data_IF_493963896269
#
_entry.id   IF_493963896269
#
_cell.length_a   1.000
_cell.length_b   1.000
_cell.length_c   1.000
_cell.angle_alpha   90.00
_cell.angle_beta   90.00
_cell.angle_gamma   90.00
#
_symmetry.space_group_name_H-M   'P 1'
#
loop_
_entity.id
_entity.type
_entity.pdbx_description
1 polymer ?
#
# COMPACT_ATOMS: atom_id res chain seq x y z
N UNK A 1 -2.97 -24.25 -6.60
CA UNK A 1 -3.23 -22.91 -5.90
C UNK A 1 -2.70 -21.98 -6.84
N UNK A 2 -3.79 -21.07 -6.66
CA UNK A 2 -3.36 -19.45 -7.84
C UNK A 2 -2.12 -19.01 -6.89
N UNK A 3 -1.06 -18.51 -7.13
CA UNK A 3 -0.25 -17.97 -6.95
C UNK A 3 -0.61 -16.13 -7.35
N UNK A 4 -0.86 -15.57 -6.03
CA UNK A 4 -1.88 -14.19 -5.49
C UNK A 4 -0.65 -13.31 -6.62
N UNK A 5 -1.30 -12.75 -7.62
CA UNK A 5 -0.51 -11.77 -8.33
C UNK A 5 -0.74 -9.78 -7.65
N UNK A 6 0.88 -9.97 -7.37
CA UNK A 6 0.99 -8.20 -6.89
C UNK A 6 1.47 -7.18 -8.10
N UNK A 7 1.19 -6.06 -7.62
CA UNK A 7 0.71 -5.03 -8.43
C UNK A 7 1.24 -3.74 -8.17
N UNK A 8 2.36 -3.12 -8.87
CA UNK A 8 2.88 -2.10 -9.23
C UNK A 8 2.09 -0.88 -9.82
N UNK A 9 2.48 0.39 -9.52
CA UNK A 9 1.81 1.03 -10.31
C UNK A 9 2.81 2.35 -10.18
N UNK A 10 3.63 3.04 -11.66
CA UNK A 10 4.47 3.94 -11.39
C UNK A 10 4.01 5.02 -12.50
N UNK A 11 3.56 6.02 -11.73
CA UNK A 11 2.89 7.30 -12.58
C UNK A 11 4.15 8.05 -12.67
N UNK A 12 4.13 8.60 -14.10
CA UNK A 12 4.36 9.87 -14.73
C UNK A 12 4.15 11.08 -15.11
N UNK A 13 4.74 12.15 -15.04
CA UNK A 13 4.37 13.35 -15.76
C UNK A 13 4.57 13.90 -16.95
N UNK A 14 5.33 12.98 -17.44
CA UNK A 14 6.33 12.79 -19.06
C UNK A 14 5.75 12.33 -19.78
N UNK A 15 5.63 13.44 -21.03
CA UNK A 15 5.32 12.95 -22.25
C UNK A 15 6.22 12.76 -23.05
N UNK A 16 6.35 11.69 -23.79
CA UNK A 16 7.17 11.05 -25.25
C UNK A 16 6.58 11.47 -26.02
N UNK A 17 7.59 11.34 -27.57
CA UNK A 17 6.85 11.62 -29.07
C UNK A 17 6.48 10.17 -29.10
N UNK A 18 5.63 9.77 -29.88
CA UNK A 18 5.07 8.55 -30.32
C UNK A 18 6.82 7.73 -30.83
N UNK A 19 7.90 8.21 -31.51
CA UNK A 19 8.86 7.64 -31.32
C UNK A 19 9.72 7.11 -29.97
N UNK A 20 9.29 7.92 -29.41
CA UNK A 20 10.32 7.63 -27.94
C UNK A 20 8.93 6.91 -27.18
N UNK A 21 8.03 6.81 -27.32
CA UNK A 21 6.87 5.58 -26.70
C UNK A 21 7.12 4.41 -27.64
N UNK A 22 7.22 4.08 -28.55
CA UNK A 22 7.59 2.68 -28.71
C UNK A 22 8.57 2.19 -28.65
N UNK A 23 9.96 3.11 -28.27
CA UNK A 23 11.47 2.48 -27.90
C UNK A 23 10.64 2.42 -25.90
N UNK A 24 9.98 2.95 -25.25
CA UNK A 24 9.75 2.69 -24.17
C UNK A 24 9.42 1.62 -23.50
N UNK A 25 7.97 1.14 -24.85
CA UNK A 25 7.18 -0.06 -25.18
C UNK A 25 8.11 -1.36 -24.97
N UNK A 26 9.01 -1.32 -25.97
CA UNK A 26 9.29 -2.20 -26.11
C UNK A 26 10.43 -2.88 -25.09
N UNK A 27 11.03 -1.52 -24.41
CA UNK A 27 12.15 -1.43 -23.13
C UNK A 27 11.35 -1.95 -22.26
N UNK A 28 10.01 -1.54 -21.73
CA UNK A 28 8.94 -2.77 -20.90
C UNK A 28 8.78 -3.87 -21.01
N UNK A 29 8.59 -4.46 -22.27
CA UNK A 29 8.86 -5.57 -22.60
C UNK A 29 10.05 -6.55 -21.96
N UNK A 30 10.78 -6.01 -22.79
CA UNK A 30 12.50 -6.35 -22.13
C UNK A 30 12.43 -6.63 -20.98
N UNK A 31 12.32 -5.88 -20.04
CA UNK A 31 12.19 -5.87 -18.13
C UNK A 31 11.70 -6.47 -18.21
N UNK A 32 10.05 -6.44 -18.00
CA UNK A 32 9.52 -7.84 -17.96
C UNK A 32 9.89 -9.22 -18.32
N UNK A 33 10.50 -9.33 -19.25
CA UNK A 33 11.03 -10.82 -20.22
C UNK A 33 12.20 -11.12 -19.29
N UNK A 34 13.10 -10.23 -18.30
CA UNK A 34 14.06 -9.97 -18.11
C UNK A 34 14.06 -10.69 -16.48
N UNK A 35 12.62 -10.34 -15.84
CA UNK A 35 12.34 -10.38 -14.00
C UNK A 35 10.87 -11.33 -14.10
N UNK A 36 10.42 -12.14 -15.25
CA UNK A 36 9.68 -12.54 -14.94
C UNK A 36 8.73 -11.84 -14.48
N UNK A 37 8.16 -10.71 -14.79
CA UNK A 37 6.74 -9.93 -14.66
C UNK A 37 6.63 -9.01 -15.97
N UNK A 38 5.13 -8.64 -16.02
CA UNK A 38 4.62 -7.92 -17.08
C UNK A 38 4.18 -6.89 -16.59
N UNK A 39 4.81 -5.81 -17.43
CA UNK A 39 4.92 -4.42 -17.63
C UNK A 39 4.32 -3.75 -18.58
N UNK A 40 3.33 -3.36 -18.39
CA UNK A 40 2.57 -2.41 -18.96
C UNK A 40 2.59 -0.99 -19.38
N UNK A 41 2.46 -0.17 -20.38
CA UNK A 41 2.28 1.05 -20.51
C UNK A 41 1.62 1.64 -20.89
N UNK A 42 0.36 2.23 -19.68
CA UNK A 42 -0.82 2.75 -20.63
C UNK A 42 -0.95 3.94 -20.49
N UNK A 43 -0.46 4.56 -21.92
CA UNK A 43 -0.41 5.89 -22.49
C UNK A 43 -1.29 6.90 -21.73
N UNK A 44 -2.54 6.65 -21.87
CA UNK A 44 -3.62 7.93 -21.77
C UNK A 44 -3.69 8.05 -20.15
N UNK A 45 -3.09 7.52 -19.39
CA UNK A 45 -2.74 7.58 -18.10
C UNK A 45 -1.17 8.31 -17.46
N UNK A 46 -0.37 8.29 -18.68
CA UNK A 46 0.94 8.60 -18.05
C UNK A 46 1.55 7.38 -17.34
N UNK A 47 1.31 6.42 -17.18
CA UNK A 47 1.03 5.46 -16.09
C UNK A 47 1.86 3.84 -16.57
N UNK A 48 2.50 3.15 -15.77
CA UNK A 48 3.04 1.99 -15.83
C UNK A 48 2.57 0.88 -14.89
N UNK A 49 1.91 0.00 -15.66
CA UNK A 49 1.63 -1.37 -14.43
C UNK A 49 2.60 -2.67 -14.66
N UNK A 50 3.48 -2.68 -13.48
CA UNK A 50 4.05 -3.85 -13.01
C UNK A 50 3.17 -5.14 -12.37
N UNK A 51 3.24 -6.45 -12.89
CA UNK A 51 2.72 -7.74 -12.21
C UNK A 51 3.73 -8.66 -12.13
N UNK A 52 3.63 -9.25 -10.71
CA UNK A 52 4.39 -10.43 -11.10
C UNK A 52 4.00 -11.03 -9.59
N UNK A 53 4.96 -12.40 -9.26
CA UNK A 53 4.60 -12.96 -8.17
C UNK A 53 5.65 -12.83 -7.09
N UNK A 54 6.59 -12.01 -6.92
CA UNK A 54 8.00 -11.84 -6.14
C UNK A 54 7.54 -10.66 -6.18
N UNK A 55 8.17 -10.11 -4.62
CA UNK A 55 8.50 -8.67 -4.47
C UNK A 55 10.09 -7.98 -5.16
N UNK A 56 11.00 -9.36 -4.92
CA UNK A 56 12.23 -8.68 -5.51
C UNK A 56 11.89 -8.47 -6.88
N UNK A 57 11.66 -9.30 -7.26
CA UNK A 57 11.45 -9.45 -9.08
C UNK A 57 10.85 -7.97 -9.52
N UNK A 58 9.79 -7.84 -8.74
CA UNK A 58 8.96 -6.21 -8.95
C UNK A 58 9.89 -5.43 -8.28
N UNK A 59 10.82 -4.87 -7.59
CA UNK A 59 11.26 -4.02 -7.27
C UNK A 59 12.50 -4.04 -8.31
N UNK A 60 13.51 -5.21 -8.88
CA UNK A 60 14.36 -4.96 -9.58
C UNK A 60 13.68 -4.58 -11.26
N UNK A 61 12.45 -5.23 -11.39
CA UNK A 61 11.76 -4.68 -12.73
C UNK A 61 11.39 -2.72 -12.52
N UNK A 62 11.29 -2.20 -11.16
CA UNK A 62 10.76 -1.31 -11.17
C UNK A 62 11.80 -0.34 -11.27
N UNK A 63 13.12 -0.66 -10.44
CA UNK A 63 14.06 -0.04 -10.49
C UNK A 63 14.76 0.46 -11.94
N UNK A 64 14.72 -0.74 -12.84
CA UNK A 64 15.25 -0.96 -13.79
C UNK A 64 13.99 0.09 -14.91
N UNK A 65 12.75 0.09 -15.03
CA UNK A 65 11.75 0.72 -15.52
C UNK A 65 12.19 2.37 -14.83
N UNK A 66 12.70 2.48 -13.65
CA UNK A 66 12.80 3.95 -13.35
C UNK A 66 14.26 4.61 -13.88
N UNK A 67 14.60 3.82 -14.23
CA UNK A 67 16.39 4.29 -14.89
C UNK A 67 16.16 4.43 -16.03
N UNK A 68 15.29 3.67 -16.75
CA UNK A 68 14.88 4.11 -17.91
C UNK A 68 14.29 5.36 -18.42
N UNK A 69 13.40 5.57 -17.61
CA UNK A 69 12.25 6.70 -17.99
C UNK A 69 13.14 7.82 -17.83
N UNK A 70 14.29 7.90 -16.43
CA UNK A 70 15.02 8.99 -16.27
C UNK A 70 16.09 9.38 -17.15
N UNK A 71 16.66 8.02 -18.20
CA UNK A 71 17.62 8.16 -18.98
C UNK A 71 16.62 8.50 -20.68
N UNK A 72 15.41 8.94 -20.09
CA UNK A 72 14.72 9.32 -21.57
C UNK A 72 13.88 10.43 -21.01
N UNK A 73 14.05 11.28 -19.84
CA UNK A 73 13.37 12.34 -18.97
C UNK A 73 13.59 13.50 -20.15
N UNK A 74 14.99 13.89 -20.45
CA UNK A 74 15.74 14.89 -21.42
C UNK A 74 14.61 14.80 -22.43
N UNK A 75 14.19 14.12 -23.21
CA UNK A 75 13.50 13.75 -24.13
C UNK A 75 12.39 13.96 -24.02
N UNK A 76 11.55 14.30 -23.00
CA UNK A 76 10.33 13.95 -22.43
C UNK A 76 9.80 15.64 -22.53
N UNK A 77 8.21 16.08 -22.46
CA UNK A 77 7.72 17.59 -22.61
C UNK A 77 7.31 16.48 -21.10
N UNK A 78 6.93 18.12 -20.09
CA UNK A 78 6.29 17.36 -18.77
C UNK A 78 4.72 18.14 -19.51
N UNK A 79 4.08 16.69 -18.58
CA UNK A 79 2.79 16.90 -19.70
C UNK A 79 1.78 17.90 -18.00
N UNK A 80 1.37 18.87 -18.22
CA UNK A 80 0.56 19.79 -17.50
C UNK A 80 -0.94 19.24 -17.43
N UNK A 81 -1.12 17.52 -17.56
CA UNK A 81 -2.34 17.22 -17.75
C UNK A 81 -2.27 16.25 -16.28
N UNK A 82 -2.82 17.47 -15.27
CA UNK A 82 -3.25 16.79 -13.62
C UNK A 82 -4.01 15.69 -14.42
N UNK A 83 -3.82 14.53 -13.58
CA UNK A 83 -4.64 13.29 -13.85
C UNK A 83 -6.19 13.54 -13.14
N UNK A 84 -7.12 14.33 -13.51
CA UNK A 84 -8.28 14.65 -13.24
C UNK A 84 -8.71 13.04 -12.02
N UNK A 85 -8.52 13.27 -10.67
CA UNK A 85 -8.78 12.89 -9.74
C UNK A 85 -10.40 12.62 -9.73
N UNK A 86 -11.72 11.58 -9.90
CA UNK A 86 -12.88 11.73 -9.73
C UNK A 86 -12.66 12.36 -8.09
N UNK A 87 -13.24 13.53 -8.28
CA UNK A 87 -13.67 14.30 -6.72
C UNK A 87 -14.67 13.05 -5.85
N UNK A 88 -14.03 11.90 -4.97
CA UNK A 88 -14.73 11.34 -3.93
C UNK A 88 -16.33 12.69 -3.30
N UNK A 89 -17.26 11.57 -4.34
CA UNK A 89 -18.23 12.33 -4.27
C UNK A 89 -18.62 12.57 -2.31
N UNK A 90 -18.17 13.60 -1.89
CA UNK A 90 -18.48 14.08 -0.37
C UNK A 90 -20.06 13.70 -0.35
N UNK A 91 -19.99 12.95 0.44
CA UNK A 91 -21.58 13.08 0.99
C UNK A 91 -21.97 14.32 0.94
N UNK A 92 -23.17 14.62 0.35
CA UNK A 92 -23.95 16.00 1.07
C UNK A 92 -23.57 16.53 2.02
N UNK A 93 -22.81 17.08 2.96
CA UNK A 93 -22.82 17.45 4.45
C UNK A 93 -23.95 18.38 4.75
N UNK A 94 -24.83 17.37 5.21
CA UNK A 94 -26.22 17.97 5.09
C UNK A 94 -26.56 19.27 5.52
N UNK A 95 -27.11 20.02 5.04
CA UNK A 95 -26.83 21.71 5.68
C UNK A 95 -27.64 21.56 6.56
N UNK A 96 -27.62 21.42 7.74
CA UNK A 96 -28.50 21.90 8.85
C UNK A 96 -28.30 22.91 8.82
N UNK A 97 -29.62 23.87 8.26
CA UNK A 97 -30.05 25.07 8.38
C UNK A 97 -30.50 25.28 9.98
N UNK A 98 -29.36 26.01 10.58
CA UNK A 98 -29.01 26.95 11.75
C UNK A 98 -29.61 28.21 11.32
N UNK A 99 -30.32 28.96 11.78
CA UNK A 99 -30.41 30.43 11.46
C UNK A 99 -28.95 30.87 12.43
N UNK A 100 -28.45 31.88 12.24
CA UNK A 100 -27.11 32.94 13.03
C UNK A 100 -28.20 33.52 14.63
N UNK A 101 -27.08 32.47 15.34
CA UNK A 101 -27.63 33.41 16.59
C UNK A 101 -28.11 32.56 18.38
N UNK A 102 -28.35 30.77 17.64
CA UNK A 102 -28.37 29.88 18.54
C UNK A 102 -26.94 29.61 19.07
N UNK A 103 -26.34 29.20 20.43
CA UNK A 103 -25.32 28.96 21.34
C UNK A 103 -25.72 27.77 20.20
N UNK A 104 -24.35 26.35 20.49
CA UNK A 104 -24.32 24.80 20.07
C UNK A 104 -25.16 24.29 21.18
N UNK A 105 -25.98 23.46 21.01
CA UNK A 105 -26.49 22.81 21.75
C UNK A 105 -25.43 21.84 22.83
N UNK A 106 -25.53 21.87 24.06
CA UNK A 106 -24.61 21.08 24.97
C UNK A 106 -24.33 19.55 24.60
N UNK A 107 -23.21 19.55 24.73
CA UNK A 107 -22.24 17.89 24.10
C UNK A 107 -23.14 17.11 24.99
N UNK A 108 -23.88 17.10 25.87
CA UNK A 108 -24.71 16.30 26.76
C UNK A 108 -25.73 15.42 26.72
N UNK A 109 -26.18 15.40 25.84
CA UNK A 109 -27.70 13.65 25.56
C UNK A 109 -26.94 12.34 25.63
N UNK A 110 -26.81 11.81 26.67
CA UNK A 110 -26.72 10.16 26.63
C UNK A 110 -27.43 9.69 26.14
N UNK A 111 -27.38 9.57 24.83
CA UNK A 111 -28.22 8.48 23.84
C UNK A 111 -28.50 6.58 24.49
N UNK A 112 -29.26 6.55 25.32
CA UNK A 112 -29.67 5.43 25.83
C UNK A 112 -29.11 4.28 24.46
N UNK A 113 -27.95 3.39 23.99
CA UNK A 113 -27.66 2.50 23.63
C UNK A 113 -28.53 1.35 23.87
N UNK A 114 -29.19 0.97 23.08
CA UNK A 114 -29.60 -0.40 23.33
C UNK A 114 -29.03 -1.74 23.48
N UNK A 115 -28.92 -2.12 24.77
CA UNK A 115 -27.58 -3.37 24.93
C UNK A 115 -28.94 -4.43 24.76
N UNK A 116 -28.82 -5.15 23.67
CA UNK A 116 -28.91 -6.57 22.93
C UNK A 116 -28.19 -7.71 23.72
N UNK A 117 -27.86 -8.40 24.44
CA UNK A 117 -27.49 -9.39 24.10
C UNK A 117 -28.46 -10.44 24.13
N UNK A 118 -28.17 -10.88 22.83
CA UNK A 118 -28.84 -12.39 22.36
C UNK A 118 -27.97 -13.31 21.90
N UNK A 119 -27.41 -14.72 22.74
CA UNK A 119 -27.02 -15.42 21.99
C UNK A 119 -27.76 -16.34 21.42
N UNK A 120 -27.34 -16.91 20.04
CA UNK A 120 -26.64 -18.18 19.79
C UNK A 120 -26.52 -18.13 17.89
N UNK A 121 -26.10 -18.49 16.99
CA UNK A 121 -24.83 -19.42 17.11
C UNK A 121 -23.41 -19.15 15.85
N UNK A 122 -22.77 -19.34 16.72
CA UNK A 122 -21.19 -19.88 15.56
C UNK A 122 -21.23 -19.50 14.23
N UNK A 123 -20.11 -18.90 14.28
CA UNK A 123 -19.21 -18.71 13.37
C UNK A 123 -17.90 -17.98 13.53
N UNK A 124 -16.69 -18.53 13.78
CA UNK A 124 -15.33 -18.06 13.89
C UNK A 124 -15.07 -17.14 14.50
N UNK A 125 -14.87 -16.48 15.78
CA UNK A 125 -14.07 -16.05 16.49
C UNK A 125 -13.06 -15.00 15.75
N UNK A 126 -13.79 -13.67 15.38
CA UNK A 126 -12.78 -12.36 14.72
C UNK A 126 -12.29 -11.84 15.59
N UNK A 127 -11.77 -12.33 17.02
CA UNK A 127 -11.00 -11.41 17.88
C UNK A 127 -9.30 -12.56 17.95
N UNK A 128 -8.93 -12.99 17.24
CA UNK A 128 -7.20 -13.01 17.45
C UNK A 128 -6.47 -12.36 18.52
N UNK A 129 -5.94 -11.86 19.15
CA UNK A 129 -5.04 -11.30 19.89
C UNK A 129 -4.10 -12.45 19.95
N UNK A 130 -2.75 -12.07 18.50
CA UNK A 130 -1.79 -12.40 18.26
C UNK A 130 -0.14 -11.31 17.98
N UNK A 131 0.57 -12.01 18.78
CA UNK A 131 1.88 -11.14 18.79
C UNK A 131 3.06 -11.40 17.82
N UNK A 132 3.72 -11.23 16.75
CA UNK A 132 4.84 -11.33 16.10
C UNK A 132 5.97 -10.48 16.34
N UNK A 133 6.94 -11.18 17.26
CA UNK A 133 8.08 -11.00 17.54
C UNK A 133 9.43 -10.76 16.27
N UNK A 134 9.67 -9.91 16.46
CA UNK A 134 11.07 -9.54 15.52
C UNK A 134 12.16 -10.23 15.34
N UNK A 135 13.03 -10.92 14.97
CA UNK A 135 14.40 -11.48 15.29
C UNK A 135 15.20 -10.70 16.14
N UNK A 136 15.60 -10.85 16.77
CA UNK A 136 17.07 -9.94 18.05
C UNK A 136 18.42 -9.58 16.89
N UNK A 137 18.39 -9.98 15.91
CA UNK A 137 19.37 -9.15 14.80
C UNK A 137 18.88 -8.12 14.25
N UNK A 138 17.43 -7.73 14.61
CA UNK A 138 16.86 -6.35 13.97
C UNK A 138 17.01 -5.31 15.13
N UNK A 139 17.52 -4.15 14.73
CA UNK A 139 17.66 -2.98 15.88
C UNK A 139 16.34 -2.37 15.66
N UNK A 140 15.99 -1.74 17.26
CA UNK A 140 14.94 -1.21 17.33
C UNK A 140 14.69 0.23 16.21
N UNK A 141 15.86 1.10 15.80
CA UNK A 141 15.95 2.01 14.78
C UNK A 141 15.48 2.00 13.67
N UNK A 142 15.63 -0.06 13.00
CA UNK A 142 15.65 -0.25 11.52
C UNK A 142 14.13 -0.65 11.65
N UNK A 143 13.19 -0.92 12.52
CA UNK A 143 11.89 -1.47 12.73
C UNK A 143 11.24 -0.40 11.57
N UNK A 144 11.13 0.97 11.51
CA UNK A 144 10.46 1.55 10.27
C UNK A 144 10.82 1.75 8.93
N UNK A 145 12.03 1.52 8.67
CA UNK A 145 12.92 0.79 7.49
C UNK A 145 12.55 -0.77 7.05
N UNK A 146 12.17 -1.48 7.78
CA UNK A 146 11.35 -2.95 7.15
C UNK A 146 9.96 -2.28 6.40
N UNK A 147 9.52 -1.50 7.39
CA UNK A 147 7.84 -0.90 6.86
C UNK A 147 8.29 -0.04 5.73
N UNK A 148 9.32 0.43 5.08
CA UNK A 148 9.54 1.46 4.24
C UNK A 148 9.32 3.17 4.52
N UNK A 149 8.91 3.54 6.07
CA UNK A 149 8.08 4.46 6.01
C UNK A 149 9.30 5.58 6.32
N UNK A 150 10.93 5.13 6.21
CA UNK A 150 11.68 5.93 6.06
C UNK A 150 12.16 6.49 4.15
N UNK A 151 11.64 5.80 3.47
CA UNK A 151 11.98 5.83 2.03
C UNK A 151 11.21 6.83 1.65
N UNK A 152 11.21 8.13 2.01
CA UNK A 152 10.42 9.31 1.61
C UNK A 152 11.04 9.58 0.18
N UNK A 153 10.71 9.02 -0.78
CA UNK A 153 11.16 9.44 -2.28
C UNK A 153 9.96 10.64 -2.37
N UNK A 154 10.15 11.85 -3.30
CA UNK A 154 9.33 12.94 -3.55
C UNK A 154 7.86 11.86 -4.56
N UNK A 155 6.99 12.56 -3.71
CA UNK A 155 5.61 11.75 -4.74
C UNK A 155 5.64 10.37 -4.48
N UNK A 156 6.30 9.24 -3.13
CA UNK A 156 6.07 7.87 -3.15
C UNK A 156 6.04 7.83 -1.62
N UNK A 157 5.07 7.27 -1.11
CA UNK A 157 4.46 7.13 0.05
C UNK A 157 4.72 5.08 0.11
N UNK A 158 5.41 4.81 1.04
CA UNK A 158 6.26 3.38 1.08
C UNK A 158 5.10 3.11 2.27
N UNK A 159 4.37 2.69 2.50
CA UNK A 159 3.58 1.86 4.34
C UNK A 159 3.33 0.35 3.84
N UNK A 160 4.08 -0.15 4.09
CA UNK A 160 4.18 -1.87 3.60
C UNK A 160 3.55 -2.17 5.13
N UNK A 161 3.05 -1.46 5.87
CA UNK A 161 2.79 -2.46 7.26
C UNK A 161 1.20 -2.32 6.44
N UNK A 162 0.17 -1.11 6.09
CA UNK A 162 -0.67 -0.87 6.05
C UNK A 162 -1.49 -1.91 4.57
N UNK A 163 -0.03 -1.83 3.97
CA UNK A 163 -0.64 -2.94 2.54
C UNK A 163 -0.49 -4.26 3.20
N UNK A 164 0.09 -4.78 4.08
CA UNK A 164 -0.20 -5.71 4.98
C UNK A 164 -1.69 -6.21 5.49
N UNK A 165 -2.17 -5.20 5.81
CA UNK A 165 -2.89 -4.93 7.08
C UNK A 165 -4.00 -5.38 6.12
N UNK A 166 -4.16 -4.76 4.87
CA UNK A 166 -5.36 -4.77 3.84
C UNK A 166 -5.46 -5.73 3.28
N UNK A 167 -4.00 -6.37 2.96
CA UNK A 167 -4.06 -7.86 2.21
C UNK A 167 -4.74 -8.34 2.67
N UNK A 168 -4.27 -8.79 4.23
CA UNK A 168 -4.63 -10.09 5.31
C UNK A 168 -5.93 -9.45 5.75
N UNK A 169 -6.25 -8.25 5.22
CA UNK A 169 -7.56 -8.20 6.07
C UNK A 169 -7.54 -8.70 7.71
N UNK A 170 -6.44 -7.93 8.47
CA UNK A 170 -5.94 -7.74 9.33
C UNK A 170 -5.48 -6.39 10.15
N UNK A 171 -5.77 -6.12 11.16
CA UNK A 171 -5.31 -5.20 12.00
C UNK A 171 -4.45 -5.66 12.97
N UNK A 172 -3.74 -4.81 13.55
CA UNK A 172 -2.84 -4.48 14.40
C UNK A 172 -1.83 -2.89 14.52
N UNK A 173 -1.21 -3.24 15.85
CA UNK A 173 -0.35 -2.15 16.22
C UNK A 173 1.03 -2.20 16.63
N UNK A 174 2.34 -1.38 15.67
CA UNK A 174 3.47 -1.71 16.02
C UNK A 174 4.47 -1.44 16.90
N UNK A 175 4.65 -2.45 17.83
CA UNK A 175 5.18 -1.57 19.72
C UNK A 175 6.51 -1.80 19.27
N UNK A 176 7.30 -0.55 18.64
CA UNK A 176 8.87 -0.18 17.95
C UNK A 176 9.38 -0.82 19.31
N UNK A 177 9.24 0.09 20.22
CA UNK A 177 9.99 -0.22 22.04
C UNK A 177 9.92 -1.49 22.73
N UNK A 178 8.94 -2.50 22.10
CA UNK A 178 8.89 -3.82 22.44
C UNK A 178 9.61 -4.73 21.18
N UNK A 179 9.55 -4.30 19.93
CA UNK A 179 9.87 -4.99 19.08
C UNK A 179 9.32 -6.22 18.31
N UNK A 180 7.52 -5.71 18.47
CA UNK A 180 6.74 -6.49 18.65
C UNK A 180 5.66 -6.23 17.66
N UNK A 181 4.76 -6.75 16.83
CA UNK A 181 3.71 -6.29 16.35
C UNK A 181 2.32 -7.23 17.37
N UNK A 182 1.25 -6.53 17.61
CA UNK A 182 0.50 -7.04 17.91
C UNK A 182 -1.08 -7.18 17.06
N UNK A 183 -1.45 -8.32 16.66
CA UNK A 183 -2.90 -8.32 16.13
C UNK A 183 -3.70 -7.71 16.67
N UNK A 184 -4.44 -7.13 16.28
CA UNK A 184 -6.05 -6.63 17.40
C UNK A 184 -7.30 -7.37 16.29
N UNK A 185 -7.38 -7.56 15.06
CA UNK A 185 -7.79 -8.34 14.54
C UNK A 185 -7.55 -8.90 13.36
N UNK A 186 -8.30 -10.23 12.66
CA UNK A 186 -8.17 -10.90 11.91
C UNK A 186 -8.71 -12.27 12.40
N UNK A 187 -8.95 -13.15 10.67
CA UNK A 187 -8.98 -14.74 10.96
C UNK A 187 -7.51 -15.34 11.06
N UNK A 188 -7.63 -16.30 11.82
CA UNK A 188 -6.11 -17.21 12.36
C UNK A 188 -5.23 -16.91 11.00
N UNK A 189 -6.00 -17.97 10.12
CA UNK A 189 -5.22 -18.12 8.81
C UNK A 189 -4.60 -16.78 8.07
N UNK A 190 -5.35 -15.73 8.33
CA UNK A 190 -5.03 -14.63 7.47
C UNK A 190 -3.65 -13.79 9.00
N UNK A 191 -4.03 -14.23 9.72
CA UNK A 191 -3.08 -13.88 10.76
C UNK A 191 -1.67 -14.68 10.58
N UNK A 192 -1.61 -15.45 10.27
CA UNK A 192 -0.78 -16.71 9.82
C UNK A 192 0.15 -16.04 8.70
N UNK A 193 -1.10 -15.62 7.52
CA UNK A 193 -0.39 -15.08 6.05
C UNK A 193 0.34 -13.51 6.72
N UNK A 194 0.15 -13.00 7.28
CA UNK A 194 0.44 -11.34 7.41
C UNK A 194 1.71 -12.07 8.62
N UNK A 195 2.10 -12.81 9.25
CA UNK A 195 3.13 -12.88 9.84
C UNK A 195 4.05 -13.65 8.58
N UNK A 196 3.92 -14.33 8.00
CA UNK A 196 4.59 -15.12 7.19
C UNK A 196 5.01 -13.35 5.87
N UNK A 197 4.33 -12.87 5.55
CA UNK A 197 4.59 -11.39 4.90
C UNK A 197 5.70 -10.48 5.77
N UNK A 198 5.22 -10.48 7.11
CA UNK A 198 6.30 -9.66 7.87
C UNK A 198 7.68 -10.23 8.18
N UNK A 199 7.67 -11.47 8.04
CA UNK A 199 9.05 -12.18 8.62
C UNK A 199 9.30 -12.77 6.89
N UNK A 200 8.82 -12.47 5.71
CA UNK A 200 9.91 -12.17 4.56
C UNK A 200 10.36 -10.43 4.20
N UNK A 201 9.39 -9.72 5.03
CA UNK A 201 10.29 -8.00 4.77
C UNK A 201 11.13 -8.15 5.62
N UNK A 202 11.31 -8.93 7.07
CA UNK A 202 12.58 -9.00 7.38
C UNK A 202 13.86 -9.78 7.49
N UNK A 203 13.39 -10.77 6.42
CA UNK A 203 14.60 -11.44 6.10
C UNK A 203 15.28 -10.62 4.99
N UNK A 204 14.49 -10.05 3.89
CA UNK A 204 14.97 -9.08 3.26
C UNK A 204 15.40 -8.26 3.69
N UNK A 205 15.11 -7.62 4.93
CA UNK A 205 15.76 -6.47 4.82
C UNK A 205 17.30 -6.78 5.75
N UNK A 206 17.22 -7.87 6.60
CA UNK A 206 18.44 -8.71 7.20
C UNK A 206 19.61 -9.26 6.03
N UNK A 207 19.13 -9.54 4.96
CA UNK A 207 19.60 -10.11 3.49
C UNK A 207 20.60 -9.28 3.01
N UNK A 208 19.80 -7.79 3.10
CA UNK A 208 20.19 -6.52 2.39
C UNK A 208 21.44 -5.88 2.66
N UNK A 209 21.67 -6.04 4.16
CA UNK A 209 22.60 -5.88 5.40
C UNK A 209 23.61 -6.51 5.69
#
# INVERSE_FOLDING_TARGET
MSAKEIYYNIRTIWEWSEEFNAIIEDKCREIGDRYGTEVEYIKDKQSFDIKGTDYNTLDQSRDDLIRLLNSKATAAKQSLVIPRRPKKNKSKAEKVNVAPGLPPPSPFVEEDIPLMTTRQTVDDTENLEDIFEFDPRVRMDDIPNIFGWNRREPFLTFDYWNDVCKDCKVSGDIHEDKRRIEFTKGKEKNVKEAKKKIKQLQDNFVWNF
#
